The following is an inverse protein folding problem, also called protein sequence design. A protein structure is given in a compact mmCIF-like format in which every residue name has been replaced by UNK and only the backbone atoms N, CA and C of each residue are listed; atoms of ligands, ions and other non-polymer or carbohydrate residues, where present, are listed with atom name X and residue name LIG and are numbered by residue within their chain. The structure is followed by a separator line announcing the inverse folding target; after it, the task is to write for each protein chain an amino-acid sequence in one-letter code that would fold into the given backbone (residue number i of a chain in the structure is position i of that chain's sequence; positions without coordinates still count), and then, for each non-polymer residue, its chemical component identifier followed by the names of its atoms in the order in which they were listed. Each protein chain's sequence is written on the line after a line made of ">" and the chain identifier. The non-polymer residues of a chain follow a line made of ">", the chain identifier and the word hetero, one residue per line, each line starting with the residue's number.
data_IF_905036547364
#
_entry.id   IF_905036547364
#
_cell.length_a   1.000
_cell.length_b   1.000
_cell.length_c   1.000
_cell.angle_alpha   90.00
_cell.angle_beta   90.00
_cell.angle_gamma   90.00
#
_symmetry.space_group_name_H-M   'P 1'
#
loop_
_entity.id
_entity.type
_entity.pdbx_description
1 polymer ?
#
# COMPACT_ATOMS: atom_id res chain seq x y z
N UNK A 1 -17.40 13.69 11.78
CA UNK A 1 -16.27 13.63 11.04
C UNK A 1 -15.93 13.27 9.78
N UNK A 2 -15.05 14.19 8.92
CA UNK A 2 -14.69 13.78 7.38
C UNK A 2 -13.45 13.16 7.18
N UNK A 3 -13.39 12.10 6.20
CA UNK A 3 -12.36 11.47 5.28
C UNK A 3 -12.43 11.87 4.02
N UNK A 4 -11.25 12.06 3.57
CA UNK A 4 -10.97 13.02 2.06
C UNK A 4 -9.99 12.06 1.82
N UNK A 5 -9.62 11.36 0.22
CA UNK A 5 -8.70 11.50 -0.48
C UNK A 5 -7.70 12.44 -1.19
N UNK A 6 -6.09 11.81 -0.93
CA UNK A 6 -5.17 12.51 -1.13
C UNK A 6 -3.82 12.06 -2.07
N UNK A 7 -3.37 12.88 -2.72
CA UNK A 7 -2.12 12.26 -3.61
C UNK A 7 -1.06 13.25 -3.07
N UNK A 8 0.51 13.01 -3.40
CA UNK A 8 1.38 13.96 -2.85
C UNK A 8 1.06 15.62 -3.25
N UNK A 9 0.60 15.80 -4.61
CA UNK A 9 0.43 17.09 -4.73
C UNK A 9 -0.27 17.76 -3.99
N UNK A 10 -1.56 17.15 -3.70
CA UNK A 10 -2.79 17.76 -2.68
C UNK A 10 -2.05 17.86 -0.91
N UNK A 11 -1.19 17.15 -0.57
CA UNK A 11 -0.66 17.58 0.45
C UNK A 11 0.51 18.30 0.45
N UNK A 12 1.09 18.59 -0.64
CA UNK A 12 2.24 19.07 -0.69
C UNK A 12 1.40 21.21 -0.64
N UNK A 13 0.33 20.99 -1.35
CA UNK A 13 -0.13 22.54 -1.60
C UNK A 13 -0.76 22.95 -0.08
N UNK A 14 -0.37 22.29 0.66
CA UNK A 14 -1.18 22.34 1.99
C UNK A 14 0.05 23.18 3.01
N UNK A 15 0.43 24.23 3.70
CA UNK A 15 1.34 23.88 4.81
C UNK A 15 0.69 22.77 6.44
N UNK A 16 1.61 23.23 6.95
CA UNK A 16 1.15 21.68 8.38
C UNK A 16 0.86 22.83 9.25
N UNK A 17 0.28 24.18 8.82
CA UNK A 17 -0.74 25.29 10.02
C UNK A 17 -2.01 25.16 9.46
N UNK A 18 -2.27 24.99 7.93
CA UNK A 18 -3.50 24.72 7.13
C UNK A 18 -4.04 23.26 7.59
N UNK A 19 -3.23 22.27 7.39
CA UNK A 19 -3.27 20.87 7.73
C UNK A 19 -3.98 20.46 9.00
N UNK A 20 -2.88 21.27 10.35
CA UNK A 20 -3.68 21.48 11.66
C UNK A 20 -5.04 22.55 11.71
N UNK A 21 -5.51 23.22 10.99
CA UNK A 21 -6.63 24.10 10.74
C UNK A 21 -7.96 22.91 9.83
N UNK A 22 -7.36 22.21 9.20
CA UNK A 22 -8.43 21.32 8.91
C UNK A 22 -8.85 20.26 9.71
N UNK A 23 -8.04 19.42 10.31
CA UNK A 23 -8.03 18.96 11.73
C UNK A 23 -9.24 19.23 12.66
N UNK A 24 -8.64 20.37 13.02
CA UNK A 24 -9.80 21.10 14.17
C UNK A 24 -11.38 21.02 13.49
N UNK A 25 -11.01 21.67 12.00
CA UNK A 25 -12.58 21.54 11.58
C UNK A 25 -13.19 20.36 11.00
N UNK A 26 -12.58 19.14 12.11
CA UNK A 26 -12.88 18.08 11.28
C UNK A 26 -12.64 17.24 10.47
N UNK A 27 -11.65 17.43 9.96
CA UNK A 27 -10.74 16.24 8.99
C UNK A 27 -10.59 15.09 9.58
N UNK A 28 -10.27 14.18 10.15
CA UNK A 28 -10.50 13.01 10.36
C UNK A 28 -9.40 12.22 10.21
N UNK A 29 -9.22 11.82 9.18
CA UNK A 29 -8.63 10.89 8.14
C UNK A 29 -8.49 11.22 6.69
N UNK A 30 -6.89 10.96 5.89
CA UNK A 30 -6.84 11.15 4.61
C UNK A 30 -6.33 9.69 4.24
N UNK A 31 -7.16 9.35 2.78
CA UNK A 31 -6.79 8.31 2.09
C UNK A 31 -5.93 8.60 0.97
N UNK A 32 -4.72 7.92 1.17
CA UNK A 32 -3.57 8.86 0.38
C UNK A 32 -2.52 7.53 -0.78
N UNK A 33 -3.18 7.59 -2.08
CA UNK A 33 -2.33 6.79 -2.93
C UNK A 33 -0.88 6.50 -3.02
N UNK A 34 -0.24 5.72 -2.86
CA UNK A 34 1.34 6.12 -2.80
C UNK A 34 1.61 4.75 -4.38
N UNK A 35 0.37 3.53 -3.66
CA UNK A 35 0.92 2.57 -5.12
C UNK A 35 2.01 1.83 -4.76
N UNK A 36 2.94 2.57 -4.94
CA UNK A 36 4.58 1.75 -4.86
C UNK A 36 5.28 2.77 -4.51
N UNK A 37 6.68 1.94 -3.55
CA UNK A 37 7.47 2.89 -3.51
C UNK A 37 9.09 2.60 -4.33
N UNK A 38 8.95 2.36 -5.34
CA UNK A 38 10.18 2.07 -6.21
C UNK A 38 9.85 3.19 -7.32
N UNK A 39 10.81 4.13 -7.24
CA UNK A 39 11.08 5.46 -7.60
C UNK A 39 10.89 5.19 -9.33
N UNK A 40 11.69 4.36 -9.75
CA UNK A 40 11.69 3.59 -11.49
C UNK A 40 10.31 3.46 -12.23
N UNK A 41 9.12 2.66 -10.93
CA UNK A 41 8.00 2.25 -11.30
C UNK A 41 7.47 2.99 -11.43
N UNK A 42 7.25 4.18 -10.44
CA UNK A 42 6.31 5.49 -10.32
C UNK A 42 7.05 6.10 -10.92
N UNK A 43 7.68 6.38 -12.19
CA UNK A 43 7.81 7.42 -13.26
C UNK A 43 7.08 6.60 -14.15
N UNK A 44 7.37 5.20 -14.69
CA UNK A 44 7.28 4.55 -15.55
C UNK A 44 5.13 4.66 -15.42
N UNK A 45 4.49 4.30 -14.45
CA UNK A 45 3.07 4.74 -13.94
C UNK A 45 2.58 6.14 -13.99
N UNK A 46 3.42 7.32 -13.90
CA UNK A 46 3.34 8.65 -14.21
C UNK A 46 2.62 9.33 -12.72
N UNK A 47 3.41 8.73 -11.68
CA UNK A 47 2.76 9.18 -10.63
C UNK A 47 2.72 10.28 -9.79
N UNK A 48 3.95 11.08 -10.69
CA UNK A 48 4.10 12.60 -10.46
C UNK A 48 5.09 12.85 -8.98
N UNK A 49 5.55 12.18 -8.54
CA UNK A 49 6.10 12.46 -7.27
C UNK A 49 7.03 10.78 -6.79
N UNK A 50 8.31 11.29 -5.96
CA UNK A 50 9.23 10.16 -5.56
C UNK A 50 8.83 10.23 -4.45
N UNK A 51 9.67 8.43 -3.93
CA UNK A 51 9.44 7.98 -2.83
C UNK A 51 9.58 8.96 -1.47
N UNK A 52 11.07 9.92 -1.63
CA UNK A 52 10.84 10.47 -0.54
C UNK A 52 9.86 11.31 -0.70
N UNK A 53 9.34 12.18 -1.27
CA UNK A 53 8.13 13.13 -1.15
C UNK A 53 7.14 12.92 -0.64
N UNK A 54 6.55 11.21 -1.21
CA UNK A 54 5.59 10.58 -0.46
C UNK A 54 5.65 10.92 1.04
N UNK A 55 6.92 9.97 1.45
CA UNK A 55 7.63 9.82 3.14
C UNK A 55 7.11 11.47 3.69
N UNK A 56 7.84 12.39 3.19
CA UNK A 56 7.62 13.61 4.10
C UNK A 56 6.00 13.85 3.86
N UNK A 57 5.21 13.88 2.95
CA UNK A 57 3.75 14.08 2.92
C UNK A 57 3.31 13.52 3.77
N UNK A 58 3.32 12.12 3.92
CA UNK A 58 2.65 11.29 5.11
C UNK A 58 2.94 11.36 6.56
N UNK A 59 4.55 11.63 6.57
CA UNK A 59 4.98 12.62 7.91
C UNK A 59 3.67 13.80 8.20
N UNK A 60 3.71 14.68 7.26
CA UNK A 60 3.17 15.83 7.74
C UNK A 60 1.67 15.92 7.97
N UNK A 61 1.43 14.70 7.44
CA UNK A 61 0.07 14.65 7.77
C UNK A 61 -0.48 13.88 9.22
N UNK A 62 0.41 13.57 9.29
CA UNK A 62 0.30 12.68 10.76
C UNK A 62 0.51 13.63 12.12
N UNK A 63 2.03 14.29 11.71
CA UNK A 63 2.10 15.58 12.41
C UNK A 63 1.25 16.62 12.90
N UNK A 64 0.38 17.12 11.87
CA UNK A 64 -0.99 17.56 11.99
C UNK A 64 -2.00 16.59 13.19
N UNK A 65 -2.01 15.45 12.95
CA UNK A 65 -2.63 15.13 13.66
C UNK A 65 -4.01 14.36 13.24
N UNK A 66 -3.89 14.01 11.75
CA UNK A 66 -4.88 13.43 10.74
C UNK A 66 -4.39 12.12 10.73
N UNK A 67 -5.18 11.29 10.97
CA UNK A 67 -5.53 9.52 10.39
C UNK A 67 -4.77 9.33 9.07
N UNK A 68 -3.55 8.82 8.78
CA UNK A 68 -3.54 8.50 7.55
C UNK A 68 -3.66 6.44 7.07
N UNK A 69 -4.05 6.83 6.44
CA UNK A 69 -4.72 5.56 5.80
C UNK A 69 -3.56 5.40 4.30
N UNK A 70 -2.97 4.68 3.74
CA UNK A 70 -2.10 4.60 2.75
C UNK A 70 -2.11 3.38 2.07
N UNK A 71 -3.08 3.58 0.72
CA UNK A 71 -2.87 2.47 -0.74
C UNK A 71 -1.97 2.01 -1.38
N UNK A 72 -1.23 1.20 -1.78
CA UNK A 72 -0.36 0.25 -2.10
C UNK A 72 -0.71 -0.60 -2.70
N UNK A 73 -0.58 -1.03 -3.93
CA UNK A 73 -0.77 -1.95 -5.52
C UNK A 73 0.00 -3.23 -5.69
N UNK A 74 -0.45 -4.17 -4.98
CA UNK A 74 0.08 -5.27 -5.70
C UNK A 74 -0.07 -5.64 -7.24
N UNK A 75 1.17 -6.32 -7.80
CA UNK A 75 0.69 -6.89 -9.22
C UNK A 75 1.50 -5.48 -10.05
N UNK A 76 1.39 -4.65 -9.30
CA UNK A 76 1.70 -2.87 -10.54
C UNK A 76 2.69 -2.91 -11.41
N UNK A 77 3.92 -3.87 -10.72
CA UNK A 77 5.37 -3.37 -11.28
C UNK A 77 5.58 -5.15 -12.68
N UNK A 78 4.39 -5.73 -12.57
CA UNK A 78 4.50 -7.18 -13.49
C UNK A 78 5.05 -8.35 -11.95
N UNK A 79 5.18 -9.34 -13.48
CA UNK A 79 5.91 -10.63 -12.38
C UNK A 79 7.59 -9.96 -12.12
N UNK A 80 8.45 -9.48 -13.20
CA UNK A 80 9.95 -9.55 -13.65
C UNK A 80 9.67 -8.54 -12.53
N UNK A 81 9.07 -7.16 -12.02
CA UNK A 81 9.49 -6.00 -11.13
C UNK A 81 9.39 -6.43 -9.69
N UNK A 82 8.42 -7.63 -9.60
CA UNK A 82 7.74 -7.80 -8.19
C UNK A 82 8.15 -7.31 -6.75
N UNK A 83 9.07 -8.20 -6.75
CA UNK A 83 10.59 -8.23 -5.64
C UNK A 83 10.71 -6.79 -5.16
N UNK A 84 11.66 -6.68 -6.29
CA UNK A 84 11.76 -5.33 -6.14
C UNK A 84 11.39 -3.84 -5.77
N UNK A 85 9.71 -4.15 -6.13
CA UNK A 85 8.73 -3.14 -5.98
C UNK A 85 7.67 -3.43 -4.57
N UNK A 86 7.94 -4.86 -3.67
CA UNK A 86 7.48 -5.31 -2.39
C UNK A 86 8.55 -4.56 -1.41
N UNK A 87 9.91 -4.84 -1.76
CA UNK A 87 11.14 -4.18 -0.56
C UNK A 87 11.12 -2.95 -0.41
N UNK A 88 10.70 -2.25 -1.81
CA UNK A 88 10.65 -0.95 -1.88
C UNK A 88 9.88 -0.10 -1.13
N UNK A 89 8.81 -0.61 -1.66
CA UNK A 89 6.99 -0.43 -0.80
C UNK A 89 7.18 -0.76 0.63
N UNK A 90 7.77 -1.88 0.74
CA UNK A 90 7.50 -1.85 2.50
C UNK A 90 8.54 -0.98 3.23
N UNK A 91 9.95 -0.59 2.71
CA UNK A 91 10.63 -0.25 3.01
C UNK A 91 10.50 2.00 3.46
N UNK A 92 9.68 1.91 2.26
CA UNK A 92 8.53 3.56 2.19
C UNK A 92 7.42 3.60 3.17
N UNK A 93 6.54 2.46 3.43
CA UNK A 93 5.81 2.44 4.27
C UNK A 93 6.40 2.66 5.65
N UNK A 94 7.89 1.65 6.31
CA UNK A 94 7.97 1.81 7.14
C UNK A 94 8.53 3.08 7.73
N UNK A 95 9.06 3.48 6.56
CA UNK A 95 9.98 5.10 6.82
C UNK A 95 8.98 6.51 6.76
N UNK A 96 7.34 5.84 6.15
CA UNK A 96 6.31 6.90 6.40
C UNK A 96 5.50 6.18 8.06
N UNK A 97 5.48 5.38 8.62
CA UNK A 97 4.80 4.78 9.44
C UNK A 97 3.43 5.12 9.81
N UNK A 98 2.27 5.12 8.45
CA UNK A 98 0.75 5.44 8.54
C UNK A 98 0.53 4.74 9.61
N UNK A 99 -0.96 5.27 9.66
CA UNK A 99 -1.82 4.34 10.82
C UNK A 99 -2.61 3.19 10.12
N UNK A 100 -3.04 3.69 9.02
CA UNK A 100 -3.23 2.18 8.32
C UNK A 100 -2.98 1.88 6.60
N UNK A 101 -2.24 0.58 6.53
CA UNK A 101 -2.47 0.37 4.93
C UNK A 101 -3.05 -0.21 4.59
N UNK A 102 -3.55 -0.34 3.26
CA UNK A 102 -4.49 -1.08 2.05
C UNK A 102 -3.70 -1.46 1.19
N UNK A 103 -3.25 -2.98 1.32
CA UNK A 103 -2.84 -3.57 -0.17
C UNK A 103 -4.02 -3.56 -1.00
N UNK A 104 -4.08 -3.74 -2.25
CA UNK A 104 -5.31 -3.80 -3.38
C UNK A 104 -4.52 -4.33 -4.22
N UNK A 105 -4.89 -5.49 -5.11
CA UNK A 105 -4.40 -6.19 -6.30
C UNK A 105 -4.63 -5.25 -7.53
N UNK A 106 -4.05 -4.99 -8.11
CA UNK A 106 -4.09 -4.11 -9.62
C UNK A 106 -4.73 -4.91 -10.68
N UNK A 107 -6.18 -4.00 -11.07
CA UNK A 107 -6.76 -4.23 -12.52
C UNK A 107 -6.73 -3.97 -13.60
N UNK A 108 -6.54 -4.97 -14.73
CA UNK A 108 -6.70 -4.80 -15.57
C UNK A 108 -7.71 -4.23 -16.33
N UNK A 109 -8.20 -3.18 -16.79
CA UNK A 109 -9.30 -2.56 -17.67
C UNK A 109 -8.93 -2.09 -19.07
N UNK A 110 -10.03 -2.54 -19.73
CA UNK A 110 -9.80 -2.13 -21.08
C UNK A 110 -9.96 -0.76 -21.74
N UNK A 111 -9.17 -0.56 -22.71
CA UNK A 111 -8.45 0.59 -23.07
C UNK A 111 -8.02 1.58 -21.74
N UNK A 112 -7.25 0.92 -20.79
CA UNK A 112 -6.45 1.74 -20.53
C UNK A 112 -4.75 1.34 -20.95
N UNK A 113 -3.57 1.97 -20.45
CA UNK A 113 -2.20 1.82 -21.30
C UNK A 113 -1.82 0.79 -20.95
N UNK A 114 -2.23 0.33 -19.29
CA UNK A 114 -1.46 -0.81 -18.38
C UNK A 114 -2.21 -2.14 -19.11
N UNK A 115 -3.26 -1.90 -19.35
CA UNK A 115 -4.35 -3.42 -20.63
C UNK A 115 -3.73 -3.25 -21.94
N UNK A 116 -3.22 -2.08 -22.59
CA UNK A 116 -3.03 -2.25 -23.95
C UNK A 116 -1.04 -2.97 -23.82
N UNK A 117 -0.70 -2.82 -22.43
CA UNK A 117 0.86 -3.24 -22.56
C UNK A 117 0.37 -5.23 -22.34
N UNK A 118 -0.40 -5.01 -21.46
CA UNK A 118 -1.29 -6.78 -21.01
C UNK A 118 -1.23 -7.32 -22.26
N UNK A 119 -1.97 -6.68 -23.21
CA UNK A 119 -2.47 -7.43 -24.12
C UNK A 119 -1.33 -8.00 -25.12
N UNK A 120 -0.59 -6.61 -25.43
CA UNK A 120 0.54 -6.71 -26.45
C UNK A 120 1.88 -7.26 -25.67
N UNK A 121 1.99 -8.04 -24.57
CA UNK A 121 2.96 -9.12 -23.84
C UNK A 121 3.81 -8.10 -23.41
N UNK A 122 4.09 -6.90 -23.05
CA UNK A 122 4.89 -5.89 -22.69
C UNK A 122 5.12 -6.11 -21.15
N UNK A 123 3.80 -6.30 -20.71
CA UNK A 123 3.30 -6.62 -19.46
C UNK A 123 2.82 -7.60 -18.97
N UNK A 124 3.41 -8.49 -17.85
CA UNK A 124 3.00 -9.71 -17.32
C UNK A 124 2.31 -9.54 -16.23
N UNK A 125 0.93 -9.80 -15.76
CA UNK A 125 0.40 -9.76 -14.40
C UNK A 125 0.80 -11.14 -13.62
N UNK A 126 1.42 -10.87 -12.78
CA UNK A 126 1.88 -11.59 -11.65
C UNK A 126 0.08 -13.01 -11.16
N UNK A 127 0.52 -14.66 -11.16
CA UNK A 127 -0.33 -15.24 -10.79
C UNK A 127 -0.34 -15.13 -9.40
N UNK A 128 -1.55 -16.17 -9.02
CA UNK A 128 -2.12 -15.87 -8.05
C UNK A 128 -0.92 -15.91 -6.42
N UNK A 129 -0.04 -17.05 -6.88
CA UNK A 129 1.00 -17.59 -5.95
C UNK A 129 2.19 -16.26 -5.83
N UNK A 130 2.21 -15.69 -6.81
CA UNK A 130 3.49 -14.90 -7.33
C UNK A 130 3.01 -13.44 -6.58
N UNK A 131 1.11 -13.10 -6.42
CA UNK A 131 1.16 -11.88 -5.38
C UNK A 131 0.93 -11.91 -4.27
N UNK A 132 1.12 -13.58 -3.84
CA UNK A 132 1.05 -13.79 -2.17
C UNK A 132 2.21 -13.95 -2.15
N UNK A 133 3.66 -14.05 -2.48
CA UNK A 133 4.69 -14.03 -2.30
C UNK A 133 5.21 -12.13 -2.92
N UNK A 134 5.05 -11.10 -3.06
CA UNK A 134 4.92 -10.23 -3.13
C UNK A 134 4.38 -9.81 -2.18
N UNK A 135 3.29 -10.34 -1.51
CA UNK A 135 2.66 -8.98 -0.33
C UNK A 135 3.28 -9.85 0.75
N UNK A 136 3.52 -10.85 1.00
CA UNK A 136 5.08 -12.16 1.90
C UNK A 136 6.02 -10.79 2.04
N UNK A 137 7.01 -10.43 1.25
CA UNK A 137 8.15 -9.66 0.69
C UNK A 137 7.73 -8.61 1.19
N UNK A 138 6.66 -7.42 0.69
CA UNK A 138 6.28 -5.80 1.40
C UNK A 138 5.94 -5.90 2.82
N UNK A 139 5.40 -6.72 3.21
CA UNK A 139 5.31 -6.97 4.98
C UNK A 139 6.26 -7.03 5.66
N UNK A 140 7.46 -8.43 5.00
CA UNK A 140 8.84 -8.44 5.78
C UNK A 140 9.58 -7.37 5.85
N UNK A 141 9.26 -6.23 4.91
CA UNK A 141 9.65 -5.14 4.70
C UNK A 141 9.33 -4.00 5.77
N UNK A 142 7.68 -4.08 5.59
CA UNK A 142 7.27 -3.31 6.86
C UNK A 142 7.19 -3.54 7.79
N UNK A 143 7.57 -2.18 8.85
CA UNK A 143 7.60 -2.00 10.49
C UNK A 143 6.87 -1.10 10.63
N UNK A 144 6.10 -1.04 11.32
CA UNK A 144 4.99 0.06 11.95
C UNK A 144 4.89 0.17 13.54
N UNK A 145 5.07 1.41 13.96
CA UNK A 145 4.88 1.60 15.37
C UNK A 145 3.83 0.88 15.99
N UNK A 146 2.46 1.46 15.40
CA UNK A 146 0.99 0.99 15.95
C UNK A 146 0.05 1.22 14.55
N UNK A 147 0.87 0.80 13.58
CA UNK A 147 -0.14 0.70 12.22
C UNK A 147 -0.26 -0.74 11.87
N UNK A 148 -1.87 -1.02 11.14
CA UNK A 148 -2.35 -1.59 10.88
C UNK A 148 -2.62 -2.10 9.02
N UNK A 149 -1.94 -3.27 9.00
CA UNK A 149 -1.97 -3.52 7.33
C UNK A 149 -3.02 -4.64 7.11
N UNK A 150 -3.67 -4.15 6.05
CA UNK A 150 -4.76 -5.04 5.45
C UNK A 150 -4.67 -5.08 4.18
N UNK A 151 -5.24 -6.16 3.87
CA UNK A 151 -5.09 -6.62 2.45
C UNK A 151 -6.74 -7.45 2.23
N UNK A 152 -7.82 -7.07 2.83
CA UNK A 152 -8.70 -7.41 3.08
C UNK A 152 -9.77 -6.91 1.70
N UNK A 153 -9.05 -6.15 0.84
CA UNK A 153 -9.96 -5.63 0.12
C UNK A 153 -10.47 -6.85 -1.17
N UNK A 154 -11.82 -6.75 -1.75
CA UNK A 154 -12.33 -7.71 -2.89
C UNK A 154 -11.49 -8.20 -3.58
N UNK A 155 -10.70 -7.23 -4.38
CA UNK A 155 -9.62 -7.45 -5.40
C UNK A 155 -8.28 -8.61 -5.09
N UNK A 156 -8.01 -8.86 -3.52
CA UNK A 156 -7.19 -9.56 -3.16
C UNK A 156 -7.77 -11.36 -2.56
N UNK A 157 -6.75 -12.08 -3.14
CA UNK A 157 -7.05 -13.62 -3.31
C UNK A 157 -7.05 -13.75 -1.53
N UNK A 158 -6.37 -13.29 -0.94
CA UNK A 158 -6.18 -13.45 0.70
C UNK A 158 -6.18 -12.59 1.43
N UNK A 159 -7.28 -12.18 2.24
CA UNK A 159 -7.45 -11.13 3.51
C UNK A 159 -6.90 -11.33 4.05
N UNK A 160 -5.88 -10.25 4.41
CA UNK A 160 -4.63 -10.21 5.26
C UNK A 160 -4.97 -9.35 6.42
N UNK A 161 -5.14 -9.43 7.76
CA UNK A 161 -5.10 -8.49 8.38
C UNK A 161 -3.85 -8.62 9.57
N UNK A 162 -2.98 -7.89 9.34
CA UNK A 162 -1.85 -8.13 10.11
C UNK A 162 -2.00 -6.78 11.30
N UNK A 163 -1.49 -6.99 12.67
CA UNK A 163 -1.04 -5.86 13.52
C UNK A 163 0.75 -6.31 13.33
N UNK A 164 1.36 -4.55 13.32
CA UNK A 164 2.51 -4.63 13.00
C UNK A 164 3.73 -4.07 14.44
N UNK A 165 3.09 -4.82 15.14
CA UNK A 165 4.24 -4.01 16.47
C UNK A 165 5.58 -3.92 16.43
N UNK A 166 6.73 -2.73 16.51
CA UNK A 166 7.56 -2.78 16.40
C UNK A 166 8.48 -3.87 17.11
N UNK A 167 9.07 -4.58 16.29
CA UNK A 167 10.35 -5.55 16.82
C UNK A 167 9.95 -6.84 16.99
N UNK A 168 9.24 -7.60 16.19
CA UNK A 168 9.19 -8.94 16.15
C UNK A 168 9.44 -9.57 14.97
N UNK A 169 10.09 -10.81 14.53
CA UNK A 169 10.45 -11.52 13.80
C UNK A 169 9.37 -12.15 12.62
N UNK A 170 8.11 -11.93 13.22
CA UNK A 170 6.89 -12.03 12.25
C UNK A 170 5.71 -12.07 13.12
N UNK A 171 4.78 -10.71 12.36
CA UNK A 171 3.74 -10.08 13.07
C UNK A 171 2.87 -11.64 12.92
N UNK A 172 1.78 -11.56 14.06
CA UNK A 172 0.70 -12.40 14.00
C UNK A 172 -0.22 -11.72 13.09
N UNK A 173 -0.17 -12.96 11.68
CA UNK A 173 -0.89 -12.73 10.55
C UNK A 173 -2.36 -13.32 10.99
N UNK A 174 -3.03 -12.49 11.06
CA UNK A 174 -4.75 -13.34 11.06
C UNK A 174 -5.27 -13.33 9.60
N UNK A 175 -5.12 -14.52 9.38
CA UNK A 175 -6.02 -14.91 7.87
C UNK A 175 -7.37 -15.15 8.04
N UNK A 176 -8.27 -14.95 7.91
CA UNK A 176 -9.59 -15.15 7.65
C UNK A 176 -10.04 -15.86 6.39
N UNK A 177 -10.73 -17.06 6.02
CA UNK A 177 -10.67 -17.55 4.56
C UNK A 177 -12.15 -17.49 4.23
N UNK A 178 -12.15 -16.73 2.80
CA UNK A 178 -13.06 -16.26 1.70
C UNK A 178 -14.32 -17.33 1.87
N UNK A 179 -15.26 -17.22 2.27
CA UNK A 179 -16.57 -18.38 1.81
C UNK A 179 -16.54 -18.56 0.67
N UNK A 180 -16.28 -19.89 0.08
CA UNK A 180 -16.19 -20.35 -1.46
C UNK A 180 -15.03 -20.45 -1.86
N UNK A 181 -13.63 -21.06 -0.91
CA UNK A 181 -12.20 -20.98 -1.38
C UNK A 181 -12.09 -21.98 -0.17
N UNK A 182 -11.38 -23.20 -0.89
CA UNK A 182 -10.87 -24.52 0.30
C UNK A 182 -10.10 -24.04 1.13
N UNK A 183 -10.15 -24.45 2.54
CA UNK A 183 -9.46 -24.03 3.78
C UNK A 183 -8.66 -24.99 3.92
N UNK A 184 -7.90 -24.92 3.74
CA UNK A 184 -6.00 -25.54 4.85
C UNK A 184 -5.83 -24.47 5.76
N UNK A 185 -6.54 -24.55 7.08
CA UNK A 185 -5.79 -24.27 8.21
C UNK A 185 -4.11 -24.68 8.10
N UNK A 186 -2.75 -23.85 7.23
CA UNK A 186 -1.82 -24.10 7.61
C UNK A 186 -1.27 -22.76 8.44
N UNK A 187 -0.89 -23.05 9.38
CA UNK A 187 0.34 -22.06 10.30
C UNK A 187 1.77 -22.27 9.44
N UNK A 188 1.71 -20.86 8.48
CA UNK A 188 2.91 -20.83 7.87
C UNK A 188 4.28 -21.16 9.39
N UNK A 189 4.87 -22.33 9.26
CA UNK A 189 5.58 -22.81 10.14
C UNK A 189 7.11 -21.98 9.52
N UNK A 190 8.08 -21.38 10.18
CA UNK A 190 9.35 -21.29 9.66
C UNK A 190 10.06 -21.96 8.35
#
# INVERSE_FOLDING_TARGET
>A
RVGAYANAKSIKMKTLEELIALRKNGLGILYYGVETGDDELRKKIIKGSDAKTCIEMGRKVIEAGIKLSVTVLLGIAGRVGSMKHAKATGELLSAMDPNFIGALTVMLIPGTPLYEDFVNKKFELPDERELLIELREMIRHTNLSRGLFYSNHASNYLPVKARLPNGKTTPPITCRSRPGFPTESRRLST
#
